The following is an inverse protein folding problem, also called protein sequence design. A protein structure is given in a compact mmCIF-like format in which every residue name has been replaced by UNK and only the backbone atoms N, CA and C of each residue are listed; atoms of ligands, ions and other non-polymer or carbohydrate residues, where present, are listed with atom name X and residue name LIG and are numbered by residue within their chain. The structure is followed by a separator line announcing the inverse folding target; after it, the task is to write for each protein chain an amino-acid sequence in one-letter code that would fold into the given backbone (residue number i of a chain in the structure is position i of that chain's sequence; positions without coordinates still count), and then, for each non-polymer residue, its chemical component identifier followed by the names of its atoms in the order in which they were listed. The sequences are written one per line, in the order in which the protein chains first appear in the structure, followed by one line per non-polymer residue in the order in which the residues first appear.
data_IF_233729902404
#
_entry.id   IF_233729902404
#
_cell.length_a   1.000
_cell.length_b   1.000
_cell.length_c   1.000
_cell.angle_alpha   90.00
_cell.angle_beta   90.00
_cell.angle_gamma   90.00
#
_symmetry.space_group_name_H-M   'P 1'
#
loop_
_entity.id
_entity.type
_entity.pdbx_description
1 polymer ?
#
# COMPACT_ATOMS: atom_id res chain seq x y z
N UNK A 1 6.09 6.39 21.12
CA UNK A 1 6.25 5.82 20.05
C UNK A 1 7.11 6.56 18.92
N UNK A 2 7.29 7.67 18.64
CA UNK A 2 8.80 8.55 18.39
C UNK A 2 9.92 7.56 18.31
N UNK A 3 9.99 6.77 19.04
CA UNK A 3 11.52 5.98 19.55
C UNK A 3 11.62 5.08 18.75
N UNK A 4 10.24 4.27 18.17
CA UNK A 4 10.83 2.94 16.88
C UNK A 4 10.81 3.51 15.57
N UNK A 5 10.82 4.86 15.33
CA UNK A 5 10.78 4.97 13.66
C UNK A 5 11.95 4.37 13.78
N UNK A 6 12.33 4.66 12.12
CA UNK A 6 14.00 5.12 11.41
C UNK A 6 14.29 6.61 12.00
N UNK A 7 15.23 6.31 11.70
CA UNK A 7 16.24 8.03 11.91
C UNK A 7 15.97 8.76 10.91
N UNK A 8 15.91 8.11 9.83
CA UNK A 8 15.84 8.54 8.32
C UNK A 8 13.80 9.10 8.57
N UNK A 9 13.00 8.21 9.02
CA UNK A 9 11.30 9.19 9.34
C UNK A 9 11.38 10.01 10.13
N UNK A 10 12.32 9.97 11.16
CA UNK A 10 12.50 11.64 12.30
C UNK A 10 12.68 12.42 11.36
N UNK A 11 13.71 12.45 10.75
CA UNK A 11 13.99 13.73 10.06
C UNK A 11 13.18 14.46 9.00
N UNK A 12 12.89 13.40 8.07
CA UNK A 12 11.89 13.07 7.27
C UNK A 12 10.18 14.06 8.21
N UNK A 13 9.60 13.12 9.12
CA UNK A 13 8.87 14.30 9.47
C UNK A 13 8.75 15.61 10.36
N UNK A 14 10.42 15.69 11.01
CA UNK A 14 10.59 17.41 10.99
C UNK A 14 10.57 18.25 9.76
N UNK A 15 11.32 17.58 8.81
CA UNK A 15 10.92 18.29 7.37
C UNK A 15 9.60 18.65 6.92
N UNK A 16 8.76 17.87 7.30
CA UNK A 16 7.17 18.14 6.84
C UNK A 16 6.80 18.61 7.92
N UNK A 17 6.63 18.96 8.84
CA UNK A 17 6.05 19.38 10.32
C UNK A 17 4.94 18.82 10.95
N UNK A 18 5.52 17.29 10.75
CA UNK A 18 4.33 16.16 11.63
C UNK A 18 5.33 16.19 13.01
N UNK A 19 4.34 16.83 14.05
CA UNK A 19 4.70 16.78 15.49
C UNK A 19 4.39 15.35 16.05
N UNK A 20 3.37 15.24 16.13
CA UNK A 20 2.79 13.71 16.47
C UNK A 20 1.76 13.05 15.87
N UNK A 21 1.43 12.02 15.93
CA UNK A 21 0.68 11.10 15.49
C UNK A 21 -0.83 11.28 15.65
N UNK A 22 -1.04 11.36 15.06
CA UNK A 22 -3.10 11.34 14.62
C UNK A 22 -3.54 10.22 15.62
N UNK A 23 -4.54 10.19 16.18
CA UNK A 23 -5.26 9.24 16.89
C UNK A 23 -5.51 7.70 16.20
N UNK A 24 -5.61 7.82 14.68
CA UNK A 24 -5.87 6.82 14.28
C UNK A 24 -4.60 6.26 13.75
N UNK A 25 -3.93 6.50 13.82
CA UNK A 25 -1.92 6.18 13.49
C UNK A 25 -1.46 6.06 14.58
N UNK A 26 -2.35 6.11 15.70
CA UNK A 26 -1.21 5.46 17.00
C UNK A 26 -2.11 3.98 17.17
N UNK A 27 -3.71 3.92 16.96
CA UNK A 27 -3.93 2.55 17.35
C UNK A 27 -4.07 1.78 16.34
N UNK A 28 -3.71 1.94 14.79
CA UNK A 28 -3.41 1.06 13.70
C UNK A 28 -2.21 0.47 13.51
N UNK A 29 -0.99 1.37 13.94
CA UNK A 29 0.73 1.27 14.30
C UNK A 29 0.63 -0.21 15.07
N UNK A 30 0.25 -0.32 15.88
CA UNK A 30 0.94 -1.75 16.45
C UNK A 30 0.21 -2.97 15.64
N UNK A 31 -1.37 -3.29 15.39
CA UNK A 31 -1.78 -4.30 15.41
C UNK A 31 -1.48 -4.40 13.43
N UNK A 32 -1.18 -3.41 12.71
CA UNK A 32 -0.76 -3.37 11.42
C UNK A 32 0.77 -4.38 11.49
N UNK A 33 1.49 -4.00 12.51
CA UNK A 33 2.91 -4.25 12.24
C UNK A 33 2.61 -5.41 13.15
N UNK A 34 1.79 -5.71 13.88
CA UNK A 34 2.12 -7.19 14.16
C UNK A 34 1.36 -8.49 12.87
N UNK A 35 1.10 -7.80 11.73
CA UNK A 35 0.65 -8.88 11.12
C UNK A 35 -1.31 -8.94 10.95
N UNK A 36 -1.66 -8.13 11.77
CA UNK A 36 -3.48 -8.49 11.96
C UNK A 36 -4.10 -7.76 10.99
N UNK A 37 -4.94 -8.56 10.62
CA UNK A 37 -5.81 -8.73 9.78
C UNK A 37 -6.85 -7.63 10.69
N UNK A 38 -7.41 -6.20 9.84
CA UNK A 38 -8.46 -5.01 10.55
C UNK A 38 -9.46 -4.15 9.81
N UNK A 39 -9.95 -3.34 10.29
CA UNK A 39 -10.98 -2.59 9.54
C UNK A 39 -10.76 -0.99 10.22
N UNK A 40 -10.26 -0.36 9.64
CA UNK A 40 -9.40 0.91 10.29
C UNK A 40 -10.70 2.00 9.74
N UNK A 41 -12.22 2.52 10.23
CA UNK A 41 -12.99 3.39 9.90
C UNK A 41 -12.64 4.97 11.01
N UNK A 42 -12.30 5.93 9.92
CA UNK A 42 -11.94 7.23 10.36
C UNK A 42 -12.30 8.14 9.13
N UNK A 43 -12.76 9.59 9.54
CA UNK A 43 -13.07 10.45 8.63
C UNK A 43 -11.92 10.95 7.57
N UNK A 44 -12.43 11.60 6.63
CA UNK A 44 -11.31 12.03 5.43
C UNK A 44 -10.37 12.90 6.40
N UNK A 45 -9.10 13.33 6.05
CA UNK A 45 -8.13 13.95 6.59
C UNK A 45 -7.40 13.95 7.81
N UNK A 46 -7.74 12.71 8.63
CA UNK A 46 -7.10 12.32 9.89
C UNK A 46 -5.96 11.55 9.68
N UNK A 47 -4.91 11.70 8.59
CA UNK A 47 -4.03 10.85 8.18
C UNK A 47 -4.31 9.19 8.14
N UNK A 48 -5.06 9.04 7.54
CA UNK A 48 -5.14 7.61 7.28
C UNK A 48 -4.17 6.68 6.38
N UNK A 49 -4.28 7.70 5.18
CA UNK A 49 -2.62 7.24 4.35
C UNK A 49 -1.35 6.84 4.96
N UNK A 50 -1.21 7.53 6.08
CA UNK A 50 0.34 7.06 6.98
C UNK A 50 0.23 6.32 7.92
N UNK A 51 -1.19 6.58 8.34
CA UNK A 51 -1.68 5.06 9.78
C UNK A 51 -1.13 4.02 9.12
N UNK A 52 -1.67 3.30 8.08
CA UNK A 52 -1.43 1.96 7.01
C UNK A 52 -0.30 1.70 6.71
N UNK A 53 0.30 3.03 6.08
CA UNK A 53 1.36 3.09 5.31
C UNK A 53 2.65 2.94 6.16
N UNK A 54 2.84 3.63 7.29
CA UNK A 54 3.82 3.82 8.15
C UNK A 54 4.35 1.86 8.40
N UNK A 55 3.29 1.79 9.67
CA UNK A 55 3.66 0.27 10.34
C UNK A 55 4.12 -0.77 8.96
N UNK A 56 2.85 -0.57 7.73
CA UNK A 56 3.38 -1.44 6.61
C UNK A 56 4.68 -1.65 6.03
N UNK A 57 5.22 -0.18 5.67
CA UNK A 57 6.97 -0.31 5.53
C UNK A 57 7.99 -1.11 6.27
N UNK A 58 7.40 -0.83 7.65
CA UNK A 58 8.38 -1.21 8.53
C UNK A 58 8.60 -2.68 8.27
N UNK A 59 7.55 -3.40 7.66
CA UNK A 59 7.85 -4.80 7.63
C UNK A 59 8.49 -5.45 6.55
N UNK A 60 8.29 -4.88 5.33
CA UNK A 60 9.05 -5.08 4.00
C UNK A 60 10.83 -5.67 4.33
N UNK A 61 10.99 -6.08 3.75
CA UNK A 61 12.05 -6.83 3.16
C UNK A 61 12.69 -6.10 2.34
N UNK A 62 13.93 -5.18 2.41
CA UNK A 62 14.71 -4.32 1.57
C UNK A 62 14.86 -5.47 0.13
N UNK A 63 15.11 -5.07 -0.93
CA UNK A 63 15.37 -6.02 -2.59
C UNK A 63 14.27 -7.17 -2.51
N UNK A 64 13.67 -7.27 -1.64
CA UNK A 64 12.38 -8.81 -1.54
C UNK A 64 11.35 -7.96 -2.46
N UNK A 65 10.77 -8.19 -3.90
CA UNK A 65 9.82 -7.58 -4.94
C UNK A 65 8.51 -7.97 -4.45
N UNK A 66 7.36 -7.06 -3.94
CA UNK A 66 6.05 -7.32 -4.44
C UNK A 66 5.35 -7.50 -3.21
N UNK A 67 5.79 -7.37 -1.68
CA UNK A 67 5.55 -7.61 -0.91
C UNK A 67 4.38 -6.95 -0.63
N UNK A 68 4.10 -5.62 -0.74
CA UNK A 68 2.76 -4.48 -0.05
C UNK A 68 2.26 -4.40 -1.32
N UNK A 69 0.71 -4.82 -1.18
CA UNK A 69 -0.14 -4.24 -2.26
C UNK A 69 -1.16 -3.33 -1.68
N UNK A 70 -1.13 -1.98 -2.61
CA UNK A 70 -2.13 -1.12 -2.13
C UNK A 70 -3.10 -0.83 -3.02
N UNK A 71 -4.54 -0.90 -3.12
CA UNK A 71 -6.10 -1.13 -4.05
C UNK A 71 -6.34 0.33 -3.72
N UNK A 72 -6.60 1.14 -4.75
CA UNK A 72 -7.44 2.42 -4.52
C UNK A 72 -8.13 2.34 -5.94
N UNK A 73 -9.64 2.75 -5.56
CA UNK A 73 -11.23 2.49 -6.06
C UNK A 73 -10.51 3.38 -7.65
N UNK A 74 -10.15 4.55 -7.63
CA UNK A 74 -9.97 5.53 -8.86
C UNK A 74 -7.95 5.90 -9.08
N UNK A 75 -7.98 6.47 -10.26
CA UNK A 75 -6.49 6.95 -10.30
C UNK A 75 -5.92 7.47 -9.40
N UNK A 76 -7.11 8.84 -9.34
CA UNK A 76 -6.59 10.01 -8.39
C UNK A 76 -5.81 9.97 -6.74
N UNK A 77 -7.06 8.87 -6.37
CA UNK A 77 -6.51 8.40 -5.07
C UNK A 77 -5.71 7.46 -5.26
N UNK A 78 -5.07 6.46 -6.11
CA UNK A 78 -4.39 5.62 -6.43
C UNK A 78 -2.67 6.80 -6.37
N UNK A 79 -2.77 7.86 -7.00
CA UNK A 79 -1.67 8.77 -7.67
C UNK A 79 -1.60 9.59 -6.20
N UNK A 80 -2.33 10.02 -5.15
CA UNK A 80 -2.28 11.20 -4.11
C UNK A 80 -1.52 9.76 -2.91
N UNK A 81 -1.74 8.35 -2.79
CA UNK A 81 -1.28 7.51 -2.05
C UNK A 81 0.28 7.29 -2.92
N UNK A 82 0.39 6.94 -4.18
CA UNK A 82 2.10 6.55 -4.54
C UNK A 82 3.07 7.89 -4.09
N UNK A 83 2.21 9.29 -3.95
CA UNK A 83 3.36 10.14 -3.84
C UNK A 83 3.61 10.23 -2.60
N UNK A 84 2.96 9.75 -1.55
CA UNK A 84 2.85 10.03 0.26
C UNK A 84 3.69 8.65 -0.10
N UNK A 85 3.42 7.75 -0.26
CA UNK A 85 4.30 6.44 0.01
C UNK A 85 5.78 6.78 -0.44
N UNK A 86 5.66 6.99 -2.12
CA UNK A 86 7.29 7.01 -2.46
C UNK A 86 7.90 8.29 -1.41
N UNK A 87 7.66 9.17 -0.85
CA UNK A 87 8.69 9.50 0.04
C UNK A 87 8.87 9.00 0.98
N UNK A 88 7.73 8.61 1.47
CA UNK A 88 8.48 7.71 3.10
C UNK A 88 9.34 6.41 2.80
N UNK A 89 8.62 5.33 1.39
CA UNK A 89 9.47 4.17 1.05
C UNK A 89 10.69 4.87 0.95
N UNK A 90 10.81 5.80 0.00
CA UNK A 90 12.42 5.85 -0.29
C UNK A 90 13.38 6.47 0.79
N UNK A 91 12.85 6.58 1.97
CA UNK A 91 13.69 7.59 2.82
C UNK A 91 14.28 6.58 3.78
N UNK A 92 13.92 4.81 3.27
CA UNK A 92 14.21 4.00 4.08
C UNK A 92 14.88 2.96 3.40
N UNK A 93 15.23 3.33 2.28
CA UNK A 93 15.54 2.53 0.71
C UNK A 93 14.83 1.30 0.18
N UNK A 94 13.52 1.95 0.08
CA UNK A 94 12.38 1.23 -0.66
C UNK A 94 11.70 1.82 -1.72
N UNK A 95 11.10 1.14 -2.80
CA UNK A 95 11.14 1.10 -3.79
C UNK A 95 9.41 1.40 -3.93
N UNK A 96 8.02 2.15 -4.42
CA UNK A 96 7.15 1.85 -4.61
C UNK A 96 6.63 2.16 -6.01
N UNK A 97 5.67 1.46 -6.61
CA UNK A 97 5.29 1.44 -8.39
C UNK A 97 3.79 1.80 -8.35
N UNK A 98 3.39 2.55 -9.05
CA UNK A 98 1.93 3.25 -9.30
C UNK A 98 1.80 1.96 -10.50
N UNK A 99 0.20 1.47 -11.02
CA UNK A 99 0.04 0.94 -11.71
C UNK A 99 -1.36 1.51 -12.22
N UNK A 100 -1.73 2.08 -13.51
CA UNK A 100 -3.39 2.87 -13.48
C UNK A 100 -3.45 1.97 -14.92
N UNK A 101 -5.09 2.02 -14.99
CA UNK A 101 -5.62 1.95 -16.23
C UNK A 101 -5.34 2.85 -17.12
N UNK A 102 -5.72 2.89 -18.45
CA UNK A 102 -5.38 4.12 -19.31
C UNK A 102 -3.96 4.48 -19.25
N UNK A 103 -3.20 4.06 -19.09
CA UNK A 103 -1.30 4.14 -18.96
C UNK A 103 -1.18 3.18 -19.77
N UNK A 104 0.10 3.26 -20.53
CA UNK A 104 0.70 2.11 -21.18
C UNK A 104 1.45 1.09 -20.09
N UNK A 105 1.00 -0.22 -20.61
CA UNK A 105 1.05 -1.33 -20.16
C UNK A 105 2.21 -2.01 -20.08
N UNK A 106 3.28 -1.47 -21.13
CA UNK A 106 4.33 -1.53 -21.71
C UNK A 106 5.42 -1.15 -20.74
N UNK A 107 5.63 0.38 -20.38
CA UNK A 107 6.30 0.99 -19.53
C UNK A 107 5.51 0.38 -18.10
N UNK A 108 4.93 -0.06 -17.44
CA UNK A 108 4.43 -0.83 -16.19
C UNK A 108 4.83 -1.97 -15.69
N UNK A 109 5.11 -2.70 -17.50
CA UNK A 109 5.82 -4.07 -17.16
C UNK A 109 6.74 -3.75 -16.90
N UNK A 110 7.66 -2.72 -17.48
CA UNK A 110 9.04 -2.58 -17.38
C UNK A 110 9.72 -2.28 -15.72
N UNK A 111 8.50 -1.56 -15.26
CA UNK A 111 9.30 -0.52 -13.88
C UNK A 111 8.92 -2.31 -12.94
N UNK A 112 7.85 -3.10 -13.53
CA UNK A 112 8.19 -4.22 -12.56
C UNK A 112 9.21 -4.97 -12.58
N UNK A 113 10.01 -5.28 -13.46
CA UNK A 113 11.18 -5.74 -13.38
C UNK A 113 12.02 -5.38 -12.81
N UNK A 114 12.07 -3.90 -12.48
CA UNK A 114 12.57 -3.15 -11.48
C UNK A 114 12.61 -3.85 -9.62
N UNK A 115 11.89 -4.69 -9.79
CA UNK A 115 11.81 -5.48 -8.58
C UNK A 115 11.00 -4.72 -7.31
N UNK A 116 9.91 -3.39 -6.97
CA UNK A 116 9.63 -2.71 -6.39
C UNK A 116 9.28 -3.52 -5.38
N UNK A 117 9.25 -3.42 -3.95
CA UNK A 117 8.68 -3.76 -2.75
C UNK A 117 6.94 -3.63 -2.95
N UNK A 118 6.75 -2.63 -3.51
CA UNK A 118 5.15 -1.63 -3.06
C UNK A 118 4.39 -1.47 -4.65
N UNK A 119 3.76 -2.05 -4.39
CA UNK A 119 3.02 -1.85 -5.30
C UNK A 119 1.20 -1.51 -5.03
N UNK A 120 1.06 -0.06 -5.97
CA UNK A 120 -0.30 0.94 -5.79
C UNK A 120 -1.01 0.76 -7.16
N UNK A 121 -1.98 0.65 -7.13
CA UNK A 121 -2.87 0.86 -8.03
C UNK A 121 -4.22 0.53 -7.82
N UNK A 122 -5.36 0.73 -9.10
CA UNK A 122 -6.48 0.05 -9.54
C UNK A 122 -6.77 -1.20 -9.69
N UNK A 123 -7.52 -2.06 -9.04
CA UNK A 123 -8.16 -3.14 -8.73
C UNK A 123 -7.69 -3.67 -10.68
N UNK A 124 -8.55 -3.38 -11.38
CA UNK A 124 -8.72 -3.76 -12.80
C UNK A 124 -7.17 -3.83 -13.83
N UNK A 125 -6.35 -3.20 -13.52
CA UNK A 125 -4.96 -2.82 -14.20
C UNK A 125 -4.07 -3.87 -13.34
N UNK A 126 -4.23 -3.89 -11.78
CA UNK A 126 -3.52 -4.39 -10.80
C UNK A 126 -4.14 -6.31 -11.30
N UNK A 127 -5.24 -6.83 -11.22
CA UNK A 127 -5.36 -7.84 -11.63
C UNK A 127 -5.11 -8.69 -13.17
N UNK A 128 -5.27 -7.18 -14.16
CA UNK A 128 -4.84 -7.40 -15.65
C UNK A 128 -3.42 -7.90 -15.43
N UNK A 129 -2.64 -7.68 -14.53
CA UNK A 129 -1.05 -7.63 -14.35
C UNK A 129 -0.59 -9.17 -13.65
N UNK A 130 -1.40 -9.28 -12.96
CA UNK A 130 -1.88 -11.06 -12.49
C UNK A 130 -1.96 -11.95 -13.22
N UNK A 131 -2.63 -11.80 -14.30
CA UNK A 131 -3.40 -12.62 -15.27
C UNK A 131 -2.20 -12.85 -16.31
N UNK A 132 -1.23 -11.64 -16.81
CA UNK A 132 -0.25 -11.93 -17.37
C UNK A 132 0.98 -12.08 -16.50
N UNK A 133 1.27 -12.64 -15.38
CA UNK A 133 1.71 -13.13 -14.68
C UNK A 133 3.11 -12.38 -14.61
N UNK A 134 2.67 -10.94 -14.64
CA UNK A 134 3.87 -10.22 -13.85
C UNK A 134 3.73 -9.60 -12.65
N UNK A 135 2.49 -9.54 -11.77
CA UNK A 135 2.14 -9.93 -10.67
C UNK A 135 2.77 -10.99 -9.83
N UNK A 136 4.05 -11.27 -8.87
CA UNK A 136 3.77 -12.45 -8.60
C UNK A 136 3.15 -12.49 -7.04
N UNK A 137 1.80 -12.84 -7.04
CA UNK A 137 1.03 -12.62 -5.47
C UNK A 137 1.58 -13.67 -4.87
N UNK A 138 2.27 -14.74 -4.77
CA UNK A 138 2.96 -15.35 -3.96
C UNK A 138 3.68 -14.88 -2.98
N UNK A 139 4.57 -13.74 -3.53
CA UNK A 139 5.66 -12.68 -2.47
C UNK A 139 4.73 -11.71 -1.86
N UNK A 140 3.03 -11.58 -1.79
CA UNK A 140 2.59 -10.33 -0.96
C UNK A 140 2.27 -10.73 -0.21
N UNK A 141 2.59 -10.14 1.16
CA UNK A 141 2.42 -10.40 2.48
C UNK A 141 1.10 -9.47 3.07
N UNK A 142 1.19 -8.39 2.39
CA UNK A 142 -0.29 -7.04 2.94
C UNK A 142 -0.97 -6.86 1.90
N UNK A 143 -2.14 -6.37 1.92
CA UNK A 143 -3.04 -6.58 0.68
C UNK A 143 -3.74 -5.23 1.41
N UNK A 144 -3.83 -4.06 1.23
CA UNK A 144 -4.39 -3.07 2.00
C UNK A 144 -5.53 -2.22 1.02
N UNK A 145 -7.22 -2.29 1.18
CA UNK A 145 -7.87 -1.56 0.90
C UNK A 145 -8.26 -0.40 0.98
N UNK A 146 -8.10 0.66 0.58
CA UNK A 146 -8.22 2.28 0.49
C UNK A 146 -9.24 2.97 0.19
N UNK A 147 -10.53 3.39 0.98
CA UNK A 147 -11.93 3.78 0.94
C UNK A 147 -12.24 2.28 0.06
N UNK A 148 -12.42 1.50 1.04
CA UNK A 148 -13.06 0.25 0.85
C UNK A 148 -14.01 0.21 0.64
N UNK A 149 -15.22 1.19 0.91
CA UNK A 149 -16.33 1.30 0.72
C UNK A 149 -17.03 1.21 -0.59
N UNK A 150 -15.55 2.35 -1.31
CA UNK A 150 -16.13 2.41 -2.55
C UNK A 150 -15.39 1.34 -3.69
N UNK A 151 -14.68 0.60 -2.62
CA UNK A 151 -14.19 -0.79 -3.40
C UNK A 151 -14.84 -2.01 -3.98
N UNK A 152 -16.40 -1.96 -2.85
CA UNK A 152 -17.41 -2.65 -2.66
C UNK A 152 -18.12 -2.49 -3.55
N UNK A 153 -18.03 -1.77 -5.03
CA UNK A 153 -19.13 -1.15 -6.30
C UNK A 153 -18.59 -2.58 -6.99
N UNK A 154 -20.03 -2.68 -7.54
CA UNK A 154 -19.99 -3.99 -8.44
C UNK A 154 -18.62 -4.00 -9.41
N UNK A 155 -18.46 -2.88 -9.83
CA UNK A 155 -17.83 -2.41 -11.16
C UNK A 155 -16.17 -2.76 -10.61
N UNK A 156 -16.15 -3.24 -9.16
CA UNK A 156 -14.60 -3.54 -9.07
C UNK A 156 -14.73 -4.63 -7.75
N UNK A 157 -15.55 -4.85 -7.07
CA UNK A 157 -15.48 -5.71 -6.42
C UNK A 157 -14.81 -7.59 -6.78
N UNK A 158 -15.34 -7.59 -7.94
CA UNK A 158 -15.23 -8.99 -8.72
C UNK A 158 -13.58 -8.82 -8.91
N UNK A 159 -12.37 -7.43 -8.90
CA UNK A 159 -11.21 -7.74 -8.94
C UNK A 159 -10.72 -7.85 -7.68
N UNK A 160 -11.31 -7.20 -6.95
CA UNK A 160 -10.54 -7.06 -5.40
C UNK A 160 -10.60 -8.63 -4.58
N UNK A 161 -11.96 -9.18 -4.98
CA UNK A 161 -11.87 -10.78 -4.60
C UNK A 161 -11.03 -11.58 -5.38
N UNK A 162 -10.52 -11.47 -6.61
CA UNK A 162 -9.70 -11.90 -7.45
C UNK A 162 -8.34 -12.13 -6.89
N UNK A 163 -8.10 -10.78 -6.72
CA UNK A 163 -6.90 -10.40 -6.46
C UNK A 163 -6.86 -10.74 -4.97
N UNK A 164 -7.02 -10.96 -3.93
CA UNK A 164 -7.04 -11.36 -2.45
C UNK A 164 -7.07 -13.00 -2.67
N UNK A 165 -8.29 -13.56 -3.84
CA UNK A 165 -7.91 -15.08 -3.78
C UNK A 165 -6.33 -15.45 -4.18
N UNK A 166 -5.59 -14.84 -5.21
CA UNK A 166 -4.42 -15.05 -5.69
C UNK A 166 -3.23 -15.26 -4.11
N UNK A 167 -3.67 -14.18 -3.28
CA UNK A 167 -2.30 -13.67 -2.51
C UNK A 167 -2.59 -15.30 -1.13
N UNK A 168 -1.26 -15.47 -0.69
CA UNK A 168 -1.10 -16.13 0.28
C UNK A 168 -1.95 -16.52 1.08
N UNK A 169 -2.63 -17.71 1.38
CA UNK A 169 -3.35 -18.05 2.87
C UNK A 169 -3.33 -17.05 4.36
N UNK A 170 -2.14 -16.72 4.36
CA UNK A 170 -1.81 -15.85 5.55
C UNK A 170 -1.61 -14.38 5.53
N UNK A 171 -1.86 -13.99 4.66
CA UNK A 171 -1.45 -12.55 3.91
C UNK A 171 -2.19 -11.82 4.89
N UNK A 172 -1.58 -10.42 5.38
CA UNK A 172 -2.28 -9.70 6.01
C UNK A 172 -3.43 -9.03 5.03
N UNK A 173 -4.77 -8.58 5.66
CA UNK A 173 -5.58 -7.35 4.61
C UNK A 173 -5.87 -6.36 5.80
N UNK A 174 -5.73 -5.07 5.30
CA UNK A 174 -6.10 -4.01 5.87
C UNK A 174 -7.11 -3.16 5.38
N UNK A 175 -8.23 -3.09 5.80
CA UNK A 175 -9.40 -2.56 5.12
C UNK A 175 -9.54 -0.80 5.80
N UNK A 176 -9.57 0.15 5.05
CA UNK A 176 -9.18 1.68 5.43
C UNK A 176 -10.68 2.59 4.65
#
# INVERSE_FOLDING_TARGET
MKTKLPTEWQELSNQLGFQEFTPIQTQLFEPILAGENLLGVSPTGTGKTLAYLLPSLLRLQKKKAQQLLILAPNTELAGQIFDVCKTWAEAIDLTAQLFLSGSSQKRQIERLKKGPEILIGTPGRIFELIKLKKIKMMNVETIILDEFDQLLDDSQIHFVEKITHYAPRDHQLVYM
#
